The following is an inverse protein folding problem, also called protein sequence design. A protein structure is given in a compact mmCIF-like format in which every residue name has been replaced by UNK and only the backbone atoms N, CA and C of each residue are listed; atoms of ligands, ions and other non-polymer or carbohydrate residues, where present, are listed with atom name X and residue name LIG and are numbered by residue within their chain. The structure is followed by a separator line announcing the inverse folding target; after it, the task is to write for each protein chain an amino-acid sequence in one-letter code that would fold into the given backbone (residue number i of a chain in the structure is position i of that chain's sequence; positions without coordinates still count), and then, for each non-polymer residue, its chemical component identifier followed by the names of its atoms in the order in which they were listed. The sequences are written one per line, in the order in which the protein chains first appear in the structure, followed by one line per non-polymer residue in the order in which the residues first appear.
data_IF_482544894715
#
_entry.id   IF_482544894715
#
_cell.length_a   1.000
_cell.length_b   1.000
_cell.length_c   1.000
_cell.angle_alpha   90.00
_cell.angle_beta   90.00
_cell.angle_gamma   90.00
#
_symmetry.space_group_name_H-M   'P 1'
#
loop_
_entity.id
_entity.type
_entity.pdbx_description
1 polymer ?
#
# COMPACT_ATOMS: atom_id res chain seq x y z
N UNK A 1 -8.67 3.09 -19.04
CA UNK A 1 -9.55 2.42 -17.89
C UNK A 1 -7.89 1.88 -17.08
N UNK A 2 -8.13 2.26 -15.57
CA UNK A 2 -6.98 1.69 -15.01
C UNK A 2 -6.13 1.71 -15.46
N UNK A 3 -4.86 2.71 -15.41
CA UNK A 3 -3.16 2.38 -15.75
C UNK A 3 -2.79 1.48 -14.87
N UNK A 4 -3.40 1.59 -13.54
CA UNK A 4 -2.34 0.78 -12.66
C UNK A 4 -2.79 -0.45 -11.88
N UNK A 5 -1.69 -1.05 -11.47
CA UNK A 5 -2.45 -2.65 -11.32
C UNK A 5 -2.96 -3.06 -10.14
N UNK A 6 -3.99 -3.76 -10.20
CA UNK A 6 -4.99 -4.52 -8.98
C UNK A 6 -4.37 -4.32 -8.16
N UNK A 7 -3.31 -5.42 -7.66
CA UNK A 7 -2.59 -5.62 -6.44
C UNK A 7 -2.08 -4.34 -5.51
N UNK A 8 -2.28 -2.79 -6.38
CA UNK A 8 -1.73 -1.62 -5.57
C UNK A 8 -3.26 -1.22 -4.93
N UNK A 9 -4.49 -1.28 -5.47
CA UNK A 9 -5.49 -1.03 -5.15
C UNK A 9 -5.60 -1.89 -3.81
N UNK A 10 -5.71 -2.90 -3.71
CA UNK A 10 -5.63 -4.05 -2.58
C UNK A 10 -4.69 -3.05 -1.78
N UNK A 11 -3.63 -3.42 -1.74
CA UNK A 11 -2.65 -2.48 -0.89
C UNK A 11 -3.07 -1.10 0.44
N UNK A 12 -4.02 -0.33 -0.80
CA UNK A 12 -4.47 0.93 -0.49
C UNK A 12 -5.50 0.23 0.43
N UNK A 13 -6.19 -0.55 -0.02
CA UNK A 13 -8.23 -0.81 0.43
C UNK A 13 -7.90 -1.90 1.86
N UNK A 14 -6.46 -2.36 2.10
CA UNK A 14 -6.33 -3.14 3.60
C UNK A 14 -5.37 -2.04 4.12
N UNK A 15 -4.57 -1.56 3.33
CA UNK A 15 -3.76 0.02 4.47
C UNK A 15 -4.65 0.55 5.46
N UNK A 16 -6.12 1.21 4.47
CA UNK A 16 -7.23 2.11 5.20
C UNK A 16 -7.74 1.05 5.90
N UNK A 17 -7.93 -0.21 6.18
CA UNK A 17 -9.02 -0.88 6.79
C UNK A 17 -8.08 -1.14 8.57
N UNK A 18 -6.86 -1.28 8.17
CA UNK A 18 -5.89 -1.60 9.31
C UNK A 18 -5.82 -0.35 9.68
N UNK A 19 -6.01 0.74 9.48
CA UNK A 19 -5.95 1.80 10.36
C UNK A 19 -7.35 2.10 10.84
N UNK A 20 -8.46 1.47 10.56
CA UNK A 20 -9.37 1.12 11.55
C UNK A 20 -9.51 0.28 13.25
N UNK A 21 -7.85 -0.89 12.82
CA UNK A 21 -7.19 -1.12 14.10
C UNK A 21 -6.35 -0.61 15.20
N UNK A 22 -5.69 -0.20 14.35
CA UNK A 22 -4.20 1.03 14.32
C UNK A 22 -3.65 2.02 14.15
N UNK A 23 -4.09 2.90 14.38
CA UNK A 23 -4.41 4.45 13.46
C UNK A 23 -2.83 5.12 12.93
N UNK A 24 -1.92 4.56 13.78
CA UNK A 24 -0.53 4.64 13.70
C UNK A 24 0.44 3.55 12.58
N UNK A 25 1.47 4.12 11.80
CA UNK A 25 2.02 2.82 11.11
C UNK A 25 3.60 2.87 12.11
N UNK A 26 3.16 2.07 13.29
CA UNK A 26 4.18 1.36 14.51
C UNK A 26 4.24 0.12 14.14
N UNK A 27 4.67 -0.44 14.88
CA UNK A 27 4.94 -2.20 14.74
C UNK A 27 3.51 -3.18 15.19
N UNK A 28 2.50 -2.74 15.48
CA UNK A 28 1.24 -3.39 15.74
C UNK A 28 0.75 -3.29 14.34
N UNK A 29 0.87 -2.16 13.19
CA UNK A 29 0.30 -1.60 12.17
C UNK A 29 1.29 -2.81 11.28
N UNK A 30 2.62 -2.79 11.07
CA UNK A 30 2.71 -3.30 10.41
C UNK A 30 3.15 -5.12 10.35
N UNK A 31 2.23 -5.66 11.67
CA UNK A 31 2.00 -7.14 12.24
C UNK A 31 0.67 -7.43 11.65
N UNK A 32 -0.10 -6.27 11.89
CA UNK A 32 -1.63 -6.53 10.70
C UNK A 32 -1.28 -6.48 9.46
N UNK A 33 -0.52 -5.85 9.23
CA UNK A 33 -0.21 -5.90 7.24
C UNK A 33 0.78 -6.87 6.77
N UNK A 34 1.44 -8.01 8.08
CA UNK A 34 2.32 -8.72 7.58
C UNK A 34 1.34 -9.80 7.83
N UNK A 35 0.17 -9.89 8.67
CA UNK A 35 -1.10 -10.88 8.83
C UNK A 35 -1.90 -10.91 7.16
N UNK A 36 -2.54 -10.11 7.01
CA UNK A 36 -3.52 -9.26 6.13
C UNK A 36 -3.28 -9.86 4.45
N UNK A 37 -2.08 -9.03 4.41
CA UNK A 37 -1.01 -8.69 3.01
C UNK A 37 -0.07 -8.89 3.17
N UNK A 38 0.49 -10.46 3.55
CA UNK A 38 2.18 -10.77 3.93
C UNK A 38 2.94 -9.91 2.51
N UNK A 39 2.85 -9.90 1.50
CA UNK A 39 3.61 -9.28 0.30
C UNK A 39 3.69 -7.62 0.15
N UNK A 40 3.03 -7.15 1.02
CA UNK A 40 2.22 -5.41 1.13
C UNK A 40 3.55 -4.43 0.86
N UNK A 41 5.06 -4.95 0.83
CA UNK A 41 5.83 -4.09 0.87
C UNK A 41 6.29 -4.58 -0.37
N UNK A 42 6.35 -5.30 -1.30
CA UNK A 42 6.62 -5.49 -2.73
C UNK A 42 5.13 -4.29 -3.23
N UNK A 43 4.29 -4.48 -3.29
CA UNK A 43 2.85 -3.87 -3.67
C UNK A 43 3.15 -2.46 -3.41
N UNK A 44 3.63 -2.03 -2.30
CA UNK A 44 4.36 -0.98 -1.55
C UNK A 44 5.16 -0.19 -2.59
N UNK A 45 6.16 -0.58 -2.72
CA UNK A 45 7.33 -0.21 -3.25
C UNK A 45 6.88 0.05 -4.70
N UNK A 46 6.04 -1.10 -5.48
CA UNK A 46 5.09 -0.87 -7.00
C UNK A 46 4.51 0.34 -7.28
N UNK A 47 3.56 0.82 -5.56
CA UNK A 47 2.97 1.72 -5.86
C UNK A 47 3.77 3.12 -5.84
N UNK A 48 4.70 3.10 -5.48
CA UNK A 48 5.65 4.09 -5.06
C UNK A 48 6.40 4.60 -6.11
N UNK A 49 6.96 3.78 -6.94
CA UNK A 49 7.23 3.92 -8.48
C UNK A 49 6.08 4.60 -9.30
N UNK A 50 4.97 4.12 -9.34
CA UNK A 50 4.34 4.84 -9.93
C UNK A 50 3.76 6.37 -9.55
N UNK A 51 4.04 6.73 -8.62
CA UNK A 51 4.00 7.96 -7.60
C UNK A 51 4.89 8.56 -8.28
N UNK A 52 6.65 7.85 -8.51
CA UNK A 52 7.39 9.11 -9.38
C UNK A 52 7.36 9.14 -10.52
N UNK A 53 6.72 8.01 -11.68
CA UNK A 53 6.87 8.43 -12.96
C UNK A 53 5.75 9.60 -13.33
N UNK A 54 4.59 10.16 -11.84
CA UNK A 54 3.64 11.31 -12.32
C UNK A 54 4.82 12.58 -11.86
N UNK A 55 5.81 12.74 -11.23
CA UNK A 55 6.69 13.88 -10.57
C UNK A 55 8.03 13.70 -11.88
N UNK A 56 7.76 13.13 -12.94
CA UNK A 56 8.80 13.40 -13.65
C UNK A 56 8.25 14.09 -15.47
N UNK A 57 7.20 13.66 -15.04
CA UNK A 57 6.30 14.57 -16.36
C UNK A 57 6.13 15.84 -16.18
N UNK A 58 5.94 16.38 -15.28
CA UNK A 58 6.09 18.11 -14.82
C UNK A 58 7.11 19.08 -14.87
#
# INVERSE_FOLDING_TARGET
LAKKPIECLEYVIVHELVHLLEKSHNSIFVDYMNKFLPEWRVTKDLLNGFIMDRYVEE
#
